data_IF_191182960659
#
_entry.id   IF_191182960659
#
_cell.length_a   1.000
_cell.length_b   1.000
_cell.length_c   1.000
_cell.angle_alpha   90.00
_cell.angle_beta   90.00
_cell.angle_gamma   90.00
#
_symmetry.space_group_name_H-M   'P 1'
#
loop_
_entity.id
_entity.type
_entity.pdbx_description
1 polymer ?
#
# COMPACT_ATOMS: atom_id res chain seq x y z
N UNK A 1 9.17 -1.98 13.10
CA UNK A 1 10.09 -1.22 14.46
C UNK A 1 10.18 -1.57 15.78
N UNK A 2 10.92 -1.87 16.10
CA UNK A 2 10.72 -2.17 17.64
C UNK A 2 11.95 -1.20 18.41
N UNK A 3 11.32 -0.48 19.03
CA UNK A 3 11.76 0.54 20.35
C UNK A 3 11.55 0.25 21.68
N UNK A 4 13.29 0.84 22.22
CA UNK A 4 12.90 1.06 23.53
C UNK A 4 13.15 2.73 23.96
N UNK A 5 12.40 3.28 24.88
CA UNK A 5 12.99 4.81 25.11
C UNK A 5 13.47 4.37 26.46
N UNK A 6 15.14 5.28 26.64
CA UNK A 6 15.65 5.52 28.13
C UNK A 6 16.14 7.05 28.45
N UNK A 7 15.64 7.28 29.24
CA UNK A 7 15.32 8.96 29.71
C UNK A 7 14.32 9.56 29.38
N UNK A 8 14.31 11.25 29.09
CA UNK A 8 13.60 12.08 28.94
C UNK A 8 14.06 12.52 27.28
N UNK A 9 12.46 12.54 26.66
CA UNK A 9 12.44 13.16 24.90
C UNK A 9 12.34 14.60 25.50
N UNK A 10 13.07 15.67 25.04
CA UNK A 10 12.67 16.88 25.01
C UNK A 10 12.50 17.06 23.98
N UNK A 11 13.14 16.70 22.38
CA UNK A 11 13.05 17.46 21.27
C UNK A 11 12.97 15.70 19.93
N UNK A 12 11.91 15.54 19.39
CA UNK A 12 10.32 15.85 19.86
C UNK A 12 9.94 15.45 21.43
N UNK A 13 8.96 15.70 21.88
CA UNK A 13 8.46 15.27 22.93
C UNK A 13 7.80 14.00 22.93
N UNK A 14 8.01 13.17 23.79
CA UNK A 14 7.63 11.62 23.90
C UNK A 14 6.36 11.51 23.22
N UNK A 15 5.19 12.18 23.48
CA UNK A 15 3.99 11.94 22.77
C UNK A 15 4.15 12.08 21.66
N UNK A 16 5.07 12.97 20.56
CA UNK A 16 4.90 13.13 19.32
C UNK A 16 5.92 11.83 18.70
N UNK A 17 7.23 11.32 19.72
CA UNK A 17 8.01 10.49 19.39
C UNK A 17 7.05 9.05 19.49
N UNK A 18 6.18 8.72 20.02
CA UNK A 18 4.64 7.92 20.37
C UNK A 18 4.21 7.68 19.05
N UNK A 19 3.85 8.85 17.95
CA UNK A 19 2.94 9.02 17.07
C UNK A 19 3.37 8.69 16.04
N UNK A 20 5.01 9.39 15.92
CA UNK A 20 6.18 9.21 14.74
C UNK A 20 6.33 7.66 14.41
N UNK A 21 6.19 6.58 15.78
CA UNK A 21 6.86 5.52 15.22
C UNK A 21 5.85 4.57 15.52
N UNK A 22 4.57 5.14 15.99
CA UNK A 22 2.80 4.08 15.35
C UNK A 22 3.01 4.41 14.05
N UNK A 23 3.01 5.40 13.47
CA UNK A 23 2.82 6.04 12.03
C UNK A 23 3.38 5.54 10.80
N UNK A 24 4.96 4.83 11.33
CA UNK A 24 5.59 4.22 10.72
C UNK A 24 5.44 3.06 11.29
N UNK A 25 4.50 2.17 11.58
CA UNK A 25 4.35 1.30 11.98
C UNK A 25 5.48 0.22 12.58
N UNK A 26 5.61 0.70 13.56
CA UNK A 26 6.68 0.67 14.82
C UNK A 26 5.85 0.74 16.21
N UNK A 27 6.65 -0.13 16.86
CA UNK A 27 6.39 -0.51 18.41
C UNK A 27 6.90 0.15 19.42
N UNK A 28 6.76 0.70 20.14
CA UNK A 28 7.57 1.32 21.62
C UNK A 28 7.41 0.64 22.71
N UNK A 29 8.31 -0.57 23.16
CA UNK A 29 7.87 -1.49 24.05
C UNK A 29 7.99 -1.07 25.61
N UNK A 30 8.97 -0.05 25.96
CA UNK A 30 8.62 0.50 26.70
C UNK A 30 9.50 2.09 26.66
N UNK A 31 8.41 2.60 27.61
CA UNK A 31 9.37 3.78 27.88
C UNK A 31 9.85 4.59 29.17
N UNK A 32 10.03 3.91 29.73
CA UNK A 32 10.23 3.67 31.71
C UNK A 32 10.78 2.35 32.58
N UNK A 33 11.02 1.90 33.22
CA UNK A 33 11.56 0.76 33.45
C UNK A 33 10.43 -0.07 34.31
N UNK A 34 10.50 -1.24 34.54
CA UNK A 34 11.87 -2.14 34.09
C UNK A 34 11.71 -2.52 33.08
N UNK A 35 13.01 -2.59 32.28
CA UNK A 35 12.61 -3.46 30.27
C UNK A 35 13.23 -4.60 30.42
N UNK A 36 13.67 -5.28 31.39
CA UNK A 36 13.86 -7.01 31.20
C UNK A 36 13.13 -7.52 30.92
N UNK A 37 11.80 -7.56 30.60
CA UNK A 37 10.56 -8.28 30.00
C UNK A 37 11.00 -8.16 28.09
N UNK A 38 11.16 -6.64 28.10
CA UNK A 38 11.25 -6.73 26.63
C UNK A 38 12.72 -6.96 26.02
N UNK A 39 13.81 -7.16 26.75
CA UNK A 39 15.19 -7.56 26.02
C UNK A 39 15.33 -8.14 25.20
N UNK A 40 14.42 -9.82 25.08
CA UNK A 40 14.41 -10.60 24.70
C UNK A 40 13.63 -10.72 23.44
N UNK A 41 12.85 -9.72 23.05
CA UNK A 41 11.61 -9.76 22.55
C UNK A 41 12.35 -9.56 20.50
N UNK A 42 13.29 -8.90 20.40
CA UNK A 42 14.18 -8.39 19.52
C UNK A 42 13.99 -7.31 19.21
N UNK A 43 14.02 -6.30 20.09
CA UNK A 43 14.99 -4.61 20.06
C UNK A 43 14.93 -4.64 18.65
N UNK A 44 14.75 -3.63 18.05
CA UNK A 44 15.92 -3.19 17.00
C UNK A 44 16.71 -1.98 17.59
N UNK A 45 16.30 -1.28 18.38
CA UNK A 45 16.94 0.49 19.03
C UNK A 45 16.74 0.68 20.47
N UNK A 46 17.50 0.96 21.13
CA UNK A 46 17.35 2.01 22.04
C UNK A 46 17.43 2.93 22.16
N UNK A 47 16.72 3.93 22.04
CA UNK A 47 16.78 5.12 22.29
C UNK A 47 17.12 5.69 23.23
N UNK A 48 18.52 6.99 23.42
CA UNK A 48 18.68 6.88 24.92
C UNK A 48 19.03 8.71 24.76
N UNK A 49 18.39 9.06 25.74
CA UNK A 49 18.54 10.40 26.34
C UNK A 49 20.47 11.04 25.99
N UNK A 50 20.26 12.58 26.06
CA UNK A 50 21.75 13.28 25.84
C UNK A 50 22.33 12.93 27.19
N UNK A 51 23.37 12.82 27.63
CA UNK A 51 23.74 12.83 28.58
C UNK A 51 24.23 11.72 29.89
N UNK A 52 23.30 10.37 29.12
CA UNK A 52 23.73 9.12 30.05
C UNK A 52 24.64 8.77 29.33
N UNK A 53 25.68 7.58 30.68
CA UNK A 53 26.80 7.63 30.88
C UNK A 53 26.54 5.93 30.13
N UNK A 54 28.05 5.67 29.74
CA UNK A 54 28.19 3.88 29.09
C UNK A 54 28.13 3.08 30.24
N UNK A 55 28.42 3.82 31.31
CA UNK A 55 28.01 2.96 33.01
C UNK A 55 26.64 2.79 33.57
N UNK A 56 25.98 3.76 32.87
CA UNK A 56 24.98 3.16 33.47
C UNK A 56 23.87 1.53 33.71
N UNK A 57 23.19 1.24 34.87
CA UNK A 57 22.82 0.14 34.74
C UNK A 57 21.89 -0.24 33.64
N UNK A 58 21.10 0.15 33.22
CA UNK A 58 20.00 0.00 32.18
C UNK A 58 20.93 0.14 30.59
N UNK A 59 21.61 0.59 30.87
CA UNK A 59 22.75 0.97 29.32
C UNK A 59 23.49 -0.13 29.46
N UNK A 60 24.24 -0.64 30.45
CA UNK A 60 24.76 -1.93 30.52
C UNK A 60 24.02 -3.62 30.12
N UNK A 61 22.90 -3.38 30.37
CA UNK A 61 21.80 -4.31 30.06
C UNK A 61 21.52 -4.32 28.90
N UNK A 62 21.78 -3.41 28.15
CA UNK A 62 21.06 -2.86 26.63
C UNK A 62 22.29 -3.46 26.29
N UNK A 63 23.72 -3.61 26.60
CA UNK A 63 24.68 -3.47 25.92
C UNK A 63 25.10 -5.33 25.66
N UNK A 64 24.81 -5.80 27.09
CA UNK A 64 24.77 -7.57 27.23
C UNK A 64 23.97 -8.16 26.58
N UNK A 65 22.78 -7.52 26.11
CA UNK A 65 21.56 -8.17 24.83
C UNK A 65 21.86 -7.61 23.34
N UNK A 66 23.14 -7.37 23.21
CA UNK A 66 23.35 -6.63 21.67
C UNK A 66 21.84 -5.50 21.52
N UNK A 67 21.67 -4.75 22.10
CA UNK A 67 20.70 -3.75 21.57
C UNK A 67 21.21 -2.65 21.12
N UNK A 68 21.27 -1.79 19.73
CA UNK A 68 21.67 -0.84 19.42
C UNK A 68 21.69 0.38 20.24
N UNK A 69 22.24 1.17 20.90
CA UNK A 69 21.77 2.74 21.58
C UNK A 69 22.17 3.81 21.00
N UNK A 70 20.91 4.58 20.33
CA UNK A 70 21.14 5.54 19.93
C UNK A 70 20.78 6.99 20.11
N UNK A 71 20.73 8.05 19.77
CA UNK A 71 19.52 9.07 19.96
C UNK A 71 18.62 9.01 18.91
N UNK A 72 17.42 9.96 19.42
CA UNK A 72 16.55 10.46 18.86
C UNK A 72 17.24 10.67 17.61
N UNK A 73 17.71 11.45 17.15
CA UNK A 73 17.72 12.21 15.94
C UNK A 73 18.57 11.05 15.13
N UNK A 74 19.22 9.71 15.61
CA UNK A 74 19.15 8.98 14.36
C UNK A 74 17.81 8.55 14.04
N UNK A 75 16.99 8.34 14.85
CA UNK A 75 15.52 7.94 14.13
C UNK A 75 15.19 9.15 12.94
N UNK A 76 15.19 10.43 13.10
CA UNK A 76 14.99 11.64 12.16
C UNK A 76 15.81 10.86 11.06
N UNK A 77 16.23 11.22 11.32
CA UNK A 77 18.03 11.56 10.23
C UNK A 77 17.93 9.73 9.10
N UNK A 78 16.73 8.72 9.56
CA UNK A 78 16.80 7.82 9.34
C UNK A 78 15.58 7.74 7.92
N UNK A 79 14.55 8.58 8.43
CA UNK A 79 13.35 9.27 8.07
C UNK A 79 13.61 10.25 6.50
N UNK A 80 13.92 11.53 7.27
CA UNK A 80 14.17 12.46 6.58
C UNK A 80 15.41 12.20 5.47
N UNK A 81 16.88 11.05 5.77
CA UNK A 81 18.32 10.94 4.22
C UNK A 81 18.23 10.02 4.39
N UNK A 82 17.64 8.71 4.16
CA UNK A 82 18.07 7.50 3.56
C UNK A 82 19.21 7.59 3.17
N UNK A 83 20.31 6.56 3.36
CA UNK A 83 21.21 6.69 2.72
C UNK A 83 22.59 7.31 3.65
N UNK A 84 22.37 8.24 4.31
CA UNK A 84 23.42 8.99 4.94
C UNK A 84 23.97 8.38 5.85
N UNK A 85 25.39 8.55 5.92
CA UNK A 85 26.38 7.48 7.12
C UNK A 85 25.24 8.22 8.70
N UNK A 86 24.55 7.10 9.60
CA UNK A 86 23.92 7.59 10.90
C UNK A 86 24.79 7.31 12.03
N UNK A 87 26.25 7.49 11.71
CA UNK A 87 27.47 7.19 12.60
C UNK A 87 27.49 7.95 13.69
N UNK A 88 27.08 9.12 13.61
CA UNK A 88 26.92 10.28 14.99
C UNK A 88 26.03 10.07 15.85
N UNK A 89 25.17 9.36 15.46
CA UNK A 89 23.76 9.15 16.37
C UNK A 89 23.88 8.08 17.00
N UNK A 90 24.83 7.46 16.70
CA UNK A 90 25.08 5.88 17.45
C UNK A 90 25.92 6.28 18.81
N UNK A 91 25.17 5.72 20.01
CA UNK A 91 26.39 5.70 21.33
C UNK A 91 26.80 4.29 21.96
N UNK A 92 28.11 4.45 22.11
CA UNK A 92 28.68 3.45 22.65
C UNK A 92 29.26 2.44 22.21
N UNK A 93 29.80 3.07 20.73
CA UNK A 93 30.24 1.79 20.22
C UNK A 93 29.24 0.72 19.22
N UNK A 94 28.42 1.11 19.53
CA UNK A 94 27.49 -0.06 18.96
C UNK A 94 27.14 0.62 17.75
N UNK A 95 27.82 0.21 16.50
CA UNK A 95 27.50 0.89 15.06
C UNK A 95 27.24 -0.31 14.69
N UNK A 96 27.77 -1.47 14.72
CA UNK A 96 27.81 -2.73 13.82
C UNK A 96 26.28 -3.34 13.94
N UNK A 97 26.43 -3.36 15.63
CA UNK A 97 24.75 -3.89 15.73
C UNK A 97 23.70 -2.38 15.31
N UNK A 98 23.80 -1.52 15.44
CA UNK A 98 22.59 0.31 14.50
C UNK A 98 22.70 -0.79 13.12
N UNK A 99 24.01 -0.64 12.13
CA UNK A 99 23.87 -1.28 10.91
C UNK A 99 23.31 -2.15 10.85
N UNK A 100 23.20 -3.41 11.40
CA UNK A 100 22.51 -4.69 11.11
C UNK A 100 21.02 -4.72 11.53
N UNK A 101 20.73 -3.94 12.30
CA UNK A 101 19.40 -3.20 12.74
C UNK A 101 18.52 -2.80 11.73
N UNK A 102 19.21 -1.67 11.16
CA UNK A 102 18.68 -1.21 10.22
C UNK A 102 18.46 -1.82 8.95
N UNK A 103 19.48 -2.66 8.42
CA UNK A 103 19.68 -3.39 7.22
C UNK A 103 18.65 -4.53 7.50
N UNK A 104 17.73 -4.48 8.47
CA UNK A 104 17.10 -5.67 8.81
C UNK A 104 15.91 -5.33 8.26
N UNK A 105 15.79 -3.90 9.13
CA UNK A 105 14.69 -3.03 8.89
C UNK A 105 14.32 -3.23 7.38
N UNK A 106 15.28 -2.77 6.82
CA UNK A 106 14.86 -2.35 5.18
C UNK A 106 14.32 -3.32 4.50
N UNK A 107 15.30 -4.29 4.56
CA UNK A 107 14.86 -5.78 4.04
C UNK A 107 13.73 -6.45 4.53
N UNK A 108 13.37 -6.52 5.86
CA UNK A 108 11.93 -6.44 6.20
C UNK A 108 11.24 -5.48 5.77
N UNK A 109 10.82 -4.47 5.11
CA UNK A 109 10.14 -3.09 4.49
C UNK A 109 10.00 -3.84 3.22
N UNK A 110 11.17 -4.26 2.19
CA UNK A 110 11.15 -4.52 1.22
C UNK A 110 10.64 -5.31 0.74
N UNK A 111 10.37 -6.69 1.63
CA UNK A 111 9.64 -7.89 1.52
C UNK A 111 8.34 -8.31 1.58
N UNK A 112 7.75 -6.84 1.78
CA UNK A 112 6.36 -6.56 1.59
C UNK A 112 5.81 -5.82 0.14
N UNK A 113 6.82 -5.54 -0.58
CA UNK A 113 6.94 -4.21 -1.80
C UNK A 113 6.62 -5.23 -3.02
N UNK A 114 6.33 -7.04 -2.89
CA UNK A 114 5.91 -7.60 -3.69
C UNK A 114 4.67 -7.96 -3.89
N UNK A 115 3.79 -7.24 -2.40
CA UNK A 115 2.49 -7.69 -2.21
C UNK A 115 1.42 -6.49 -1.80
N UNK A 116 1.55 -5.33 -2.32
CA UNK A 116 1.09 -4.09 -2.31
C UNK A 116 0.80 -3.28 -3.44
N UNK A 117 1.13 -4.10 -4.69
CA UNK A 117 0.24 -3.84 -5.89
C UNK A 117 -0.68 -4.58 -6.65
N UNK A 118 -1.24 -5.69 -5.68
CA UNK A 118 -2.31 -6.70 -5.91
C UNK A 118 -3.39 -6.44 -5.20
N UNK A 119 -4.14 -5.41 -5.57
CA UNK A 119 -5.52 -5.09 -5.36
C UNK A 119 -5.94 -5.60 -7.11
N UNK A 120 -5.87 -6.62 -7.60
CA UNK A 120 -7.18 -7.40 -8.17
C UNK A 120 -7.04 -7.04 -9.75
N UNK A 121 -6.50 -6.15 -10.09
CA UNK A 121 -6.51 -5.43 -11.51
C UNK A 121 -5.51 -6.03 -12.67
N UNK A 122 -4.82 -7.04 -12.08
CA UNK A 122 -3.77 -7.61 -12.87
C UNK A 122 -3.70 -9.29 -13.73
N UNK A 123 -5.19 -9.51 -13.45
CA UNK A 123 -5.95 -10.30 -14.15
C UNK A 123 -7.47 -10.42 -14.44
N UNK A 124 -7.43 -9.35 -14.61
CA UNK A 124 -8.60 -8.96 -15.74
C UNK A 124 -8.46 -8.85 -17.43
N UNK A 125 -8.49 -10.29 -17.76
CA UNK A 125 -8.39 -10.35 -19.16
C UNK A 125 -9.72 -9.60 -19.77
N UNK A 126 -9.27 -9.28 -20.89
CA UNK A 126 -10.51 -8.85 -21.92
C UNK A 126 -11.13 -9.33 -22.60
N UNK A 127 -12.49 -10.03 -22.60
CA UNK A 127 -13.80 -10.81 -22.26
C UNK A 127 -13.78 -11.60 -23.86
N UNK A 128 -13.07 -10.20 -25.16
CA UNK A 128 -12.98 -10.62 -26.13
C UNK A 128 -11.83 -11.10 -26.96
N UNK A 129 -10.34 -10.45 -26.38
CA UNK A 129 -9.56 -11.17 -26.94
C UNK A 129 -8.63 -11.97 -26.13
N UNK A 130 -8.73 -11.97 -25.18
CA UNK A 130 -8.50 -13.44 -24.09
C UNK A 130 -7.11 -12.20 -23.73
N UNK A 131 -6.78 -10.97 -23.67
CA UNK A 131 -5.25 -10.62 -23.33
C UNK A 131 -5.53 -9.48 -22.26
N UNK A 132 -4.68 -9.21 -20.95
CA UNK A 132 -4.41 -8.08 -20.06
C UNK A 132 -3.36 -7.32 -20.48
N UNK A 133 -2.89 -7.69 -21.65
CA UNK A 133 -1.98 -6.54 -21.94
C UNK A 133 -2.99 -5.17 -22.58
N UNK A 134 -2.38 -3.91 -22.18
CA UNK A 134 -3.29 -2.64 -22.32
C UNK A 134 -4.51 -2.37 -21.31
N UNK A 135 -4.22 -2.89 -19.90
CA UNK A 135 -5.05 -2.65 -18.79
C UNK A 135 -5.78 -1.18 -18.77
N UNK A 136 -4.75 0.00 -19.33
CA UNK A 136 -4.88 1.43 -19.14
C UNK A 136 -5.98 1.73 -20.53
N UNK A 137 -6.26 1.07 -21.36
CA UNK A 137 -7.61 1.01 -21.77
C UNK A 137 -8.69 0.03 -21.83
N UNK A 138 -8.63 -0.80 -21.10
CA UNK A 138 -9.84 -1.55 -20.59
C UNK A 138 -11.06 -0.93 -19.70
N UNK A 139 -12.11 -1.34 -20.25
CA UNK A 139 -13.66 -0.79 -19.30
C UNK A 139 -14.02 -2.00 -18.54
N UNK A 140 -14.50 -1.61 -17.32
CA UNK A 140 -14.89 -2.10 -16.38
C UNK A 140 -16.47 -2.61 -16.45
N UNK A 141 -17.14 -3.97 -16.38
CA UNK A 141 -19.02 -3.74 -16.25
C UNK A 141 -18.96 -3.09 -15.23
N UNK A 142 -19.28 -1.52 -15.12
CA UNK A 142 -19.61 -0.91 -14.05
C UNK A 142 -20.17 0.35 -13.65
N UNK A 143 -20.82 0.66 -12.28
CA UNK A 143 -21.00 1.98 -11.98
C UNK A 143 -19.98 2.38 -11.30
N UNK A 144 -19.78 3.09 -10.96
CA UNK A 144 -18.46 4.34 -10.09
C UNK A 144 -18.57 3.64 -8.87
N UNK A 145 -19.85 3.42 -8.34
CA UNK A 145 -20.25 3.03 -7.39
C UNK A 145 -20.23 1.70 -6.77
N UNK A 146 -20.09 0.55 -7.82
CA UNK A 146 -19.39 -0.66 -7.50
C UNK A 146 -20.81 -1.55 -7.62
N UNK A 147 -22.08 -0.79 -7.85
CA UNK A 147 -23.28 -1.84 -7.36
C UNK A 147 -24.29 -2.14 -7.76
N UNK A 148 -23.84 -2.03 -9.67
CA UNK A 148 -24.16 -2.75 -10.50
C UNK A 148 -23.42 -3.14 -11.65
N UNK A 149 -23.74 -4.59 -11.98
CA UNK A 149 -22.57 -4.58 -13.29
C UNK A 149 -21.64 -6.29 -12.90
N UNK A 150 -21.23 -6.68 -13.61
CA UNK A 150 -20.63 -7.86 -13.81
C UNK A 150 -19.07 -8.00 -13.22
N UNK A 151 -18.64 -6.63 -13.25
CA UNK A 151 -17.36 -6.62 -13.82
C UNK A 151 -15.66 -7.13 -14.48
N UNK A 152 -16.40 -7.60 -15.31
CA UNK A 152 -15.47 -8.13 -17.10
C UNK A 152 -15.12 -6.89 -17.66
N UNK A 153 -13.97 -7.16 -17.99
CA UNK A 153 -13.21 -6.04 -18.66
C UNK A 153 -13.21 -6.29 -20.19
N UNK A 154 -12.77 -5.06 -20.98
CA UNK A 154 -12.95 -5.31 -22.37
C UNK A 154 -11.99 -4.05 -22.90
N UNK A 155 -11.26 -4.58 -23.78
CA UNK A 155 -10.51 -3.14 -24.13
C UNK A 155 -12.08 -1.71 -25.21
N UNK A 156 -11.10 -0.51 -24.86
CA UNK A 156 -11.72 0.27 -25.99
C UNK A 156 -11.97 -0.47 -27.43
N UNK A 157 -10.94 -0.26 -27.68
CA UNK A 157 -10.84 -1.26 -29.16
C UNK A 157 -11.74 -2.68 -29.35
N UNK A 158 -12.10 -3.24 -28.37
CA UNK A 158 -12.58 -4.64 -28.11
C UNK A 158 -14.27 -4.38 -28.37
N UNK A 159 -14.33 -3.13 -27.74
CA UNK A 159 -16.13 -3.01 -27.53
C UNK A 159 -16.58 -2.55 -29.36
N UNK A 160 -18.09 -3.19 -29.60
CA UNK A 160 -19.06 -3.00 -30.20
C UNK A 160 -19.98 -1.86 -30.79
N UNK A 161 -19.95 -1.04 -31.22
CA UNK A 161 -18.56 -0.04 -31.56
C UNK A 161 -17.18 -0.18 -31.01
N UNK A 162 -16.36 0.18 -31.65
CA UNK A 162 -14.92 0.33 -30.72
C UNK A 162 -14.97 1.56 -30.90
N UNK A 163 -14.43 1.79 -29.19
CA UNK A 163 -14.48 3.92 -28.36
C UNK A 163 -13.05 3.99 -28.42
N UNK A 164 -12.95 4.91 -28.77
CA UNK A 164 -11.46 5.65 -29.12
C UNK A 164 -10.86 5.99 -28.40
N UNK A 165 -11.93 6.36 -26.96
CA UNK A 165 -11.07 6.59 -25.58
C UNK A 165 -12.20 6.16 -24.43
N UNK A 166 -11.26 6.14 -23.27
CA UNK A 166 -12.32 5.70 -22.05
C UNK A 166 -13.36 6.67 -21.88
N UNK A 167 -14.65 6.45 -21.79
CA UNK A 167 -15.68 7.30 -21.72
C UNK A 167 -15.54 7.76 -19.90
N UNK A 168 -16.15 9.05 -19.46
CA UNK A 168 -16.27 9.24 -18.23
C UNK A 168 -17.17 8.89 -17.20
N UNK A 169 -18.18 8.41 -18.46
CA UNK A 169 -19.48 7.49 -17.35
C UNK A 169 -19.20 6.36 -17.12
N UNK A 170 -20.26 5.88 -17.00
CA UNK A 170 -20.38 4.14 -16.08
C UNK A 170 -20.40 3.37 -17.78
N UNK A 171 -19.51 2.77 -17.46
CA UNK A 171 -19.79 1.43 -18.95
C UNK A 171 -20.83 0.20 -18.11
N UNK A 172 -21.21 -0.25 -19.39
CA UNK A 172 -21.78 -1.99 -19.38
C UNK A 172 -21.54 -2.50 -20.28
N UNK A 173 -21.37 -3.85 -19.97
CA UNK A 173 -21.08 -4.96 -21.18
C UNK A 173 -22.34 -5.10 -21.90
N UNK A 174 -22.71 -5.61 -23.06
CA UNK A 174 -24.18 -6.89 -23.75
C UNK A 174 -24.56 -7.01 -22.94
N UNK A 175 -24.26 -7.66 -21.66
CA UNK A 175 -25.35 -8.52 -21.04
C UNK A 175 -26.12 -7.86 -19.74
N UNK A 176 -25.32 -6.63 -19.48
CA UNK A 176 -25.67 -6.18 -17.99
C UNK A 176 -26.56 -4.84 -18.59
N UNK A 177 -26.30 -4.37 -19.82
CA UNK A 177 -27.06 -2.95 -20.72
C UNK A 177 -28.54 -3.75 -21.47
N UNK A 178 -28.45 -5.12 -21.69
CA UNK A 178 -29.77 -5.49 -21.55
C UNK A 178 -30.70 -5.83 -20.59
N UNK A 179 -30.57 -6.06 -19.27
CA UNK A 179 -30.98 -5.88 -18.44
C UNK A 179 -31.23 -4.59 -17.46
N UNK A 180 -30.94 -3.66 -17.79
CA UNK A 180 -31.43 -2.44 -17.70
C UNK A 180 -32.64 -2.08 -18.40
N UNK A 181 -32.39 -2.49 -19.50
CA UNK A 181 -33.81 -2.00 -20.83
C UNK A 181 -34.65 -2.91 -20.51
N UNK A 182 -34.67 -4.29 -19.77
CA UNK A 182 -36.04 -5.22 -19.01
C UNK A 182 -36.85 -4.42 -18.64
N UNK A 183 -37.05 -3.55 -18.16
CA UNK A 183 -38.13 -2.33 -17.81
C UNK A 183 -39.02 -2.41 -18.96
N UNK A 184 -38.49 -2.51 -20.22
CA UNK A 184 -39.77 -2.25 -21.39
C UNK A 184 -39.93 -3.16 -21.90
N UNK A 185 -40.88 -3.84 -21.81
CA UNK A 185 -41.59 -4.67 -22.74
C UNK A 185 -41.46 -4.58 -23.93
N UNK A 186 -41.23 -5.48 -24.74
CA UNK A 186 -41.32 -5.42 -25.87
C UNK A 186 -42.52 -5.99 -26.47
N UNK A 187 -43.84 -4.97 -27.43
CA UNK A 187 -44.77 -5.85 -27.51
C UNK A 187 -44.15 -6.42 -28.85
N UNK A 188 -45.18 -7.95 -28.86
CA UNK A 188 -44.74 -8.95 -30.25
C UNK A 188 -45.76 -8.27 -30.95
N UNK A 189 -45.42 -8.05 -32.21
CA UNK A 189 -46.00 -7.44 -33.41
C UNK A 189 -45.43 -8.31 -34.66
N UNK A 190 -45.49 -10.11 -35.05
CA UNK A 190 -46.04 -10.78 -36.36
C UNK A 190 -44.93 -10.29 -37.47
N UNK A 191 -43.71 -10.74 -37.89
CA UNK A 191 -43.52 -10.89 -38.99
C UNK A 191 -44.73 -11.11 -40.16
N UNK A 192 -44.66 -10.82 -41.73
CA UNK A 192 -44.71 -11.81 -42.72
C UNK A 192 -44.37 -11.08 -43.98
N UNK A 193 -43.30 -11.13 -44.69
CA UNK A 193 -43.30 -10.91 -46.27
C UNK A 193 -43.66 -10.37 -47.39
N UNK A 194 -42.50 -9.38 -47.99
CA UNK A 194 -42.44 -9.76 -48.73
C UNK A 194 -42.80 -9.31 -50.70
N UNK A 195 -42.39 -8.77 -51.11
CA UNK A 195 -42.98 -8.30 -52.96
C UNK A 195 -43.31 -6.98 -53.51
N UNK A 196 -43.23 -6.25 -54.62
CA UNK A 196 -42.09 -6.26 -55.10
C UNK A 196 -42.24 -5.08 -56.55
N UNK A 197 -41.54 -4.29 -56.49
CA UNK A 197 -40.98 -3.18 -57.88
C UNK A 197 -41.94 -2.32 -58.73
N UNK A 198 -41.35 -1.52 -58.91
CA UNK A 198 -41.60 -0.78 -60.80
C UNK A 198 -42.49 0.36 -60.28
N UNK A 199 -42.09 1.12 -60.43
CA UNK A 199 -41.47 2.39 -61.73
C UNK A 199 -43.16 3.49 -62.06
N UNK A 200 -42.79 4.87 -62.56
CA UNK A 200 -43.30 5.86 -63.63
C UNK A 200 -44.49 6.34 -63.51
N UNK A 201 -44.28 7.54 -63.76
CA UNK A 201 -44.90 8.71 -64.66
C UNK A 201 -46.71 8.16 -65.15
N UNK A 202 -47.27 9.43 -64.89
CA UNK A 202 -47.21 10.88 -65.49
C UNK A 202 -48.49 11.02 -65.20
#
# INVERSE_FOLDING_TARGET
MRIIVYGECFSPPLDTLKRVVKAGDGIILATAPPYTRFLNSGVDFAVISPGISKVDAWVQEFLNHEIPCVLIDYLVEFVCKPGSPLKNHVLFETESWAERSLANLVRRSEEIVEDSTTTEEDDLKCCVCGSGDRGHQMLICGDENGSVGCGIGTHVECCDPPLQEIPDDDWFCPKCSLSKDAGMKPKSGKAKKAKTSTVKSR
#
